data_IF_760929983013
#
_entry.id   IF_760929983013
#
_cell.length_a   1.000
_cell.length_b   1.000
_cell.length_c   1.000
_cell.angle_alpha   90.00
_cell.angle_beta   90.00
_cell.angle_gamma   90.00
#
_symmetry.space_group_name_H-M   'P 1'
#
loop_
_entity.id
_entity.type
_entity.pdbx_description
1 polymer ?
#
# COMPACT_ATOMS: atom_id res chain seq x y z
N UNK A 1 28.00 -48.14 22.83
CA UNK A 1 26.48 -48.35 22.32
C UNK A 1 25.96 -47.80 21.15
N UNK A 2 26.46 -48.26 20.01
CA UNK A 2 26.01 -49.38 19.09
C UNK A 2 24.29 -49.18 19.56
N UNK A 3 23.46 -49.47 18.36
CA UNK A 3 23.59 -49.64 17.00
C UNK A 3 21.96 -49.34 16.59
N UNK A 4 22.06 -48.39 15.25
CA UNK A 4 21.68 -48.69 13.78
C UNK A 4 20.57 -49.49 13.56
N UNK A 5 20.19 -49.21 12.46
CA UNK A 5 19.19 -50.01 10.93
C UNK A 5 17.67 -49.34 11.40
N UNK A 6 17.22 -49.03 10.36
CA UNK A 6 17.24 -49.27 8.76
C UNK A 6 16.38 -48.69 8.11
N UNK A 7 16.55 -47.35 7.33
CA UNK A 7 16.38 -47.43 5.57
C UNK A 7 15.38 -47.90 4.82
N UNK A 8 14.22 -47.59 4.21
CA UNK A 8 13.03 -48.03 3.36
C UNK A 8 13.12 -47.04 2.56
N UNK A 9 14.02 -47.03 1.42
CA UNK A 9 13.68 -46.12 0.54
C UNK A 9 12.34 -46.78 -0.65
N UNK A 10 11.66 -46.01 -1.14
CA UNK A 10 10.85 -46.62 -2.44
C UNK A 10 10.61 -45.33 -3.31
N UNK A 11 10.81 -45.89 -4.95
CA UNK A 11 10.90 -45.03 -5.62
C UNK A 11 10.01 -44.08 -6.19
N UNK A 12 10.40 -42.94 -6.89
CA UNK A 12 9.78 -41.96 -7.82
C UNK A 12 9.19 -42.28 -9.13
N UNK A 13 8.55 -42.37 -9.29
CA UNK A 13 7.16 -42.13 -10.84
C UNK A 13 5.42 -42.16 -10.69
N UNK A 14 5.19 -41.16 -10.65
CA UNK A 14 3.89 -41.06 -11.30
C UNK A 14 3.11 -39.80 -10.56
N UNK A 15 3.41 -38.40 -11.29
CA UNK A 15 2.87 -37.53 -11.28
C UNK A 15 2.38 -36.97 -12.72
N UNK A 16 2.20 -37.83 -13.43
CA UNK A 16 1.44 -37.76 -14.61
C UNK A 16 0.62 -36.00 -14.61
N UNK A 17 0.85 -35.41 -15.01
CA UNK A 17 0.54 -34.46 -15.83
C UNK A 17 -0.98 -34.64 -16.25
N UNK A 18 -1.89 -33.73 -15.76
CA UNK A 18 -3.63 -34.21 -15.87
C UNK A 18 -4.02 -32.80 -15.50
N UNK A 19 -4.43 -32.14 -16.75
CA UNK A 19 -5.48 -30.65 -16.82
C UNK A 19 -4.61 -29.50 -16.72
N UNK A 20 -4.55 -28.58 -17.23
CA UNK A 20 -4.84 -28.07 -17.93
C UNK A 20 -6.71 -28.29 -18.27
N UNK A 21 -7.23 -27.88 -17.37
CA UNK A 21 -8.55 -27.30 -17.11
C UNK A 21 -9.01 -26.35 -15.88
N UNK A 22 -8.36 -25.74 -15.73
CA UNK A 22 -8.60 -23.99 -15.21
C UNK A 22 -8.90 -23.48 -16.12
N UNK A 23 -10.34 -23.78 -16.55
CA UNK A 23 -11.29 -23.05 -17.40
C UNK A 23 -11.16 -21.30 -16.76
N UNK A 24 -11.57 -20.51 -18.16
CA UNK A 24 -11.82 -19.59 -17.57
C UNK A 24 -13.54 -19.49 -17.27
N UNK A 25 -12.98 -18.67 -16.03
CA UNK A 25 -14.50 -18.56 -15.11
C UNK A 25 -14.16 -17.32 -15.11
N UNK A 26 -14.21 -16.39 -15.94
CA UNK A 26 -14.28 -15.18 -16.04
C UNK A 26 -15.77 -14.99 -16.11
N UNK A 27 -16.61 -15.19 -14.98
CA UNK A 27 -18.05 -14.67 -14.59
C UNK A 27 -18.21 -13.52 -15.05
N UNK A 28 -18.48 -12.90 -16.09
CA UNK A 28 -18.94 -11.46 -16.65
C UNK A 28 -20.61 -11.62 -16.11
N UNK A 29 -20.25 -11.02 -14.89
CA UNK A 29 -21.48 -10.75 -13.82
C UNK A 29 -22.82 -10.59 -14.22
N UNK A 30 -23.69 -11.37 -14.74
CA UNK A 30 -24.88 -11.03 -14.93
C UNK A 30 -25.15 -10.11 -14.34
N UNK A 31 -25.84 -8.71 -14.97
CA UNK A 31 -26.74 -7.87 -14.65
C UNK A 31 -27.63 -8.53 -13.87
N UNK A 32 -27.88 -9.17 -12.39
CA UNK A 32 -29.14 -9.23 -11.84
C UNK A 32 -29.73 -7.86 -11.73
N UNK A 33 -31.06 -7.45 -12.11
CA UNK A 33 -31.68 -6.76 -12.19
C UNK A 33 -31.81 -6.62 -10.28
N UNK A 34 -31.58 -5.74 -9.67
CA UNK A 34 -31.14 -5.31 -8.33
C UNK A 34 -32.43 -4.46 -8.16
N UNK A 35 -34.08 -4.50 -7.27
CA UNK A 35 -34.69 -3.62 -7.33
C UNK A 35 -33.83 -2.50 -6.76
N UNK A 36 -34.77 -1.52 -7.49
CA UNK A 36 -33.77 -0.23 -6.98
C UNK A 36 -34.26 -0.03 -5.81
N UNK A 37 -35.08 -0.04 -4.87
CA UNK A 37 -35.55 0.38 -3.45
C UNK A 37 -34.26 -0.22 -2.71
N UNK A 38 -34.19 -1.57 -3.15
CA UNK A 38 -32.74 -1.85 -2.12
C UNK A 38 -31.32 -1.44 -2.48
N UNK A 39 -31.47 -0.40 -3.51
CA UNK A 39 -29.95 0.89 -3.43
C UNK A 39 -30.02 1.65 -3.51
N UNK A 40 -31.44 2.20 -2.88
CA UNK A 40 -31.17 3.44 -2.08
C UNK A 40 -31.49 3.53 -0.64
N UNK A 41 -32.07 2.29 -0.23
CA UNK A 41 -31.76 2.12 1.06
C UNK A 41 -30.52 1.83 1.83
N UNK A 42 -29.42 1.24 1.14
CA UNK A 42 -27.95 0.82 1.22
C UNK A 42 -27.30 2.05 1.34
N UNK A 43 -27.47 3.14 -0.14
CA UNK A 43 -26.70 4.36 0.46
C UNK A 43 -27.43 4.98 1.24
N UNK A 44 -28.65 5.36 1.63
CA UNK A 44 -29.31 6.36 2.67
C UNK A 44 -28.43 5.72 3.68
N UNK A 45 -27.94 4.24 4.37
CA UNK A 45 -27.99 3.81 5.72
C UNK A 45 -26.44 3.85 5.48
N UNK A 46 -25.34 3.76 4.53
CA UNK A 46 -23.66 4.34 4.45
C UNK A 46 -23.62 5.79 4.52
N UNK A 47 -24.70 6.38 3.72
CA UNK A 47 -24.17 8.13 3.97
C UNK A 47 -24.49 8.10 5.65
N UNK A 48 -25.73 8.20 5.97
CA UNK A 48 -26.52 8.52 7.42
C UNK A 48 -24.93 7.75 8.64
N UNK A 49 -24.62 6.77 8.41
CA UNK A 49 -23.88 5.93 9.37
C UNK A 49 -22.44 6.82 9.19
N UNK A 50 -21.52 7.50 7.78
CA UNK A 50 -20.59 8.59 7.60
C UNK A 50 -21.23 9.49 8.68
N UNK A 51 -22.11 9.96 7.91
CA UNK A 51 -22.73 11.70 8.43
C UNK A 51 -22.73 11.48 10.24
N UNK A 52 -23.11 10.75 10.63
CA UNK A 52 -22.69 10.23 12.25
C UNK A 52 -21.23 10.25 13.01
N UNK A 53 -21.08 9.41 11.90
CA UNK A 53 -19.34 9.54 12.30
C UNK A 53 -18.85 10.79 11.95
N UNK A 54 -18.99 11.89 11.49
CA UNK A 54 -18.13 13.16 11.13
C UNK A 54 -18.98 14.21 12.28
N UNK A 55 -20.36 13.77 12.42
CA UNK A 55 -20.60 14.53 13.68
C UNK A 55 -20.32 14.17 14.78
N UNK A 56 -20.11 13.01 15.14
CA UNK A 56 -19.45 12.44 16.51
C UNK A 56 -18.18 13.16 16.55
N UNK A 57 -17.29 12.67 15.79
CA UNK A 57 -15.71 13.54 15.74
C UNK A 57 -16.03 15.27 15.73
N UNK A 58 -16.80 15.95 15.56
CA UNK A 58 -17.28 17.16 15.78
C UNK A 58 -17.59 17.75 16.86
N UNK A 59 -18.44 16.92 17.46
CA UNK A 59 -18.92 17.19 19.00
C UNK A 59 -17.58 17.27 19.57
N UNK A 60 -16.55 15.91 19.36
CA UNK A 60 -15.67 15.81 20.31
C UNK A 60 -14.56 17.02 19.68
N UNK A 61 -14.52 17.59 18.83
CA UNK A 61 -13.39 18.70 18.82
C UNK A 61 -14.11 19.61 19.06
N UNK A 62 -15.17 20.22 19.19
CA UNK A 62 -16.06 21.25 19.80
C UNK A 62 -15.69 21.42 21.21
N UNK A 63 -16.33 20.10 21.79
CA UNK A 63 -16.02 19.58 23.41
C UNK A 63 -14.80 20.18 24.15
N UNK A 64 -13.66 19.56 23.23
CA UNK A 64 -12.60 19.56 23.58
C UNK A 64 -11.95 21.49 23.85
N UNK A 65 -12.02 22.32 22.33
CA UNK A 65 -12.49 23.39 22.87
C UNK A 65 -12.77 24.03 23.80
N UNK A 66 -13.88 23.98 24.08
CA UNK A 66 -14.68 24.24 25.14
C UNK A 66 -13.67 23.95 26.74
N UNK A 67 -13.13 22.74 26.50
CA UNK A 67 -12.71 22.20 27.84
C UNK A 67 -11.08 23.34 27.46
N UNK A 68 -10.64 23.36 27.03
CA UNK A 68 -9.34 24.50 26.85
C UNK A 68 -9.62 25.54 27.27
N UNK A 69 -10.91 26.41 26.24
CA UNK A 69 -10.58 27.23 26.75
C UNK A 69 -10.92 27.72 28.23
N UNK A 70 -11.32 26.87 29.08
CA UNK A 70 -11.24 26.96 30.77
C UNK A 70 -9.91 26.55 31.42
N UNK A 71 -9.08 25.91 30.65
CA UNK A 71 -7.90 25.27 31.30
C UNK A 71 -7.34 24.13 31.31
N UNK A 72 -8.31 23.24 30.49
CA UNK A 72 -8.04 21.85 30.00
C UNK A 72 -9.25 20.93 31.13
N UNK A 73 -9.41 21.17 32.41
CA UNK A 73 -10.41 20.23 33.27
C UNK A 73 -11.45 21.05 33.91
N UNK A 74 -12.52 20.24 33.75
CA UNK A 74 -13.96 20.89 34.52
C UNK A 74 -14.54 20.34 35.75
N UNK A 75 -13.27 18.72 36.05
CA UNK A 75 -13.39 17.69 37.20
C UNK A 75 -13.61 18.17 38.22
N UNK A 76 -14.62 18.02 39.23
CA UNK A 76 -14.77 17.95 40.50
C UNK A 76 -14.63 16.45 40.96
N UNK A 77 -13.11 16.26 41.21
CA UNK A 77 -12.67 14.92 41.67
C UNK A 77 -12.71 14.62 43.41
N UNK A 78 -13.65 15.91 43.94
CA UNK A 78 -13.99 16.16 45.45
C UNK A 78 -12.70 16.37 46.08
N UNK A 79 -11.40 16.74 45.35
CA UNK A 79 -10.18 17.14 46.11
C UNK A 79 -9.51 18.82 45.46
N UNK A 80 -9.90 18.45 43.81
CA UNK A 80 -9.87 19.65 43.16
C UNK A 80 -10.98 20.06 43.24
N UNK A 81 -11.09 21.42 43.45
CA UNK A 81 -12.44 22.32 42.87
C UNK A 81 -11.89 22.89 41.67
N UNK A 82 -12.87 22.58 40.18
CA UNK A 82 -12.34 23.76 39.10
C UNK A 82 -12.25 24.97 39.29
N UNK A 83 -11.95 25.94 38.88
CA UNK A 83 -11.40 27.24 39.04
C UNK A 83 -12.85 27.77 38.22
N UNK A 84 -13.06 27.16 37.17
CA UNK A 84 -14.67 27.32 36.40
C UNK A 84 -15.18 26.32 35.90
N UNK A 85 -16.87 26.29 36.56
CA UNK A 85 -17.60 25.67 35.95
C UNK A 85 -17.51 24.89 35.09
N UNK A 86 -17.72 23.87 34.51
CA UNK A 86 -18.23 23.23 33.02
C UNK A 86 -19.34 24.19 31.97
N UNK A 87 -18.78 24.51 31.02
CA UNK A 87 -20.18 25.11 30.25
C UNK A 87 -21.45 23.69 29.91
N UNK A 88 -22.82 24.25 30.35
CA UNK A 88 -23.49 23.12 30.31
C UNK A 88 -23.81 22.28 28.85
N UNK A 89 -23.79 21.08 28.51
CA UNK A 89 -23.79 20.41 27.53
C UNK A 89 -22.29 19.82 27.27
N UNK A 90 -21.20 20.78 27.68
CA UNK A 90 -20.06 20.13 27.23
C UNK A 90 -19.86 18.30 27.18
N UNK A 91 -19.87 17.79 28.77
CA UNK A 91 -19.79 16.49 29.10
C UNK A 91 -20.46 15.69 28.23
N UNK A 92 -21.98 15.87 28.03
CA UNK A 92 -22.73 15.32 27.06
C UNK A 92 -22.41 15.03 25.50
N UNK A 93 -21.95 16.41 25.48
CA UNK A 93 -21.66 16.49 24.12
C UNK A 93 -19.92 15.76 23.83
N UNK A 94 -18.99 15.58 24.92
CA UNK A 94 -18.00 14.68 24.91
C UNK A 94 -18.69 13.30 24.61
N UNK A 95 -19.28 12.95 25.86
CA UNK A 95 -19.92 11.54 25.43
C UNK A 95 -20.63 10.68 24.69
N UNK A 96 -21.04 12.22 24.14
CA UNK A 96 -22.43 11.24 23.23
C UNK A 96 -21.87 11.54 21.70
N UNK A 97 -20.35 12.46 21.26
CA UNK A 97 -19.36 12.38 20.36
C UNK A 97 -18.69 11.06 20.87
N UNK A 98 -17.74 10.38 21.80
CA UNK A 98 -17.16 9.05 22.00
C UNK A 98 -18.17 8.07 21.46
N UNK A 99 -19.26 7.51 22.12
CA UNK A 99 -20.31 7.16 22.25
C UNK A 99 -21.23 6.96 20.57
N UNK A 100 -21.35 8.49 20.34
CA UNK A 100 -22.07 8.15 19.41
C UNK A 100 -21.38 8.09 18.05
N UNK A 101 -20.01 8.77 18.05
CA UNK A 101 -19.33 8.17 16.82
C UNK A 101 -18.70 7.05 16.71
N UNK A 102 -18.59 6.25 17.92
CA UNK A 102 -18.05 4.90 17.69
C UNK A 102 -19.18 3.49 17.35
N UNK A 103 -20.44 3.89 18.07
CA UNK A 103 -21.58 2.70 17.78
C UNK A 103 -21.62 3.58 16.21
N UNK A 104 -22.03 4.91 15.58
CA UNK A 104 -22.13 4.93 14.28
C UNK A 104 -20.54 4.56 13.53
N UNK A 105 -19.47 4.17 13.81
CA UNK A 105 -18.37 3.86 13.38
C UNK A 105 -18.73 2.42 12.81
N UNK A 106 -19.18 1.66 13.39
CA UNK A 106 -19.85 -0.26 13.87
C UNK A 106 -20.74 -0.09 13.00
N UNK A 107 -21.73 1.11 12.64
CA UNK A 107 -22.67 0.84 11.97
C UNK A 107 -21.86 1.18 10.44
N UNK A 108 -21.25 1.74 10.34
CA UNK A 108 -21.04 2.11 8.96
C UNK A 108 -19.80 1.21 8.26
N UNK A 109 -18.84 0.62 9.14
CA UNK A 109 -18.75 -0.75 8.91
C UNK A 109 -19.04 -1.59 8.40
N UNK A 110 -20.31 -2.13 9.18
CA UNK A 110 -21.27 -3.30 8.96
C UNK A 110 -22.30 -3.10 7.47
N UNK A 111 -22.09 -1.51 7.36
CA UNK A 111 -23.25 -1.19 6.00
C UNK A 111 -22.44 -1.77 5.23
N UNK A 112 -21.09 -0.93 5.16
CA UNK A 112 -20.01 -0.83 4.03
C UNK A 112 -20.20 -2.73 3.45
N UNK A 113 -19.86 -3.44 4.42
CA UNK A 113 -19.33 -4.83 4.76
C UNK A 113 -20.37 -5.49 4.32
N UNK A 114 -22.10 -5.32 4.55
CA UNK A 114 -23.17 -6.20 3.77
C UNK A 114 -23.84 -5.77 2.37
N UNK A 115 -23.39 -4.25 1.89
CA UNK A 115 -23.79 -3.98 0.66
C UNK A 115 -22.68 -3.82 -0.43
N UNK A 116 -21.56 -4.69 0.34
CA UNK A 116 -20.12 -4.52 -0.64
C UNK A 116 -19.33 -3.55 -0.84
N UNK A 117 -19.65 -2.39 -0.51
CA UNK A 117 -19.58 -0.78 -0.40
C UNK A 117 -17.98 -0.22 -0.41
N UNK A 118 -16.81 -0.39 -1.05
CA UNK A 118 -15.25 -0.05 -0.50
C UNK A 118 -15.76 1.04 0.93
N UNK A 119 -15.02 0.49 2.09
CA UNK A 119 -15.08 1.13 3.18
C UNK A 119 -13.89 2.20 3.21
N UNK A 120 -14.24 3.29 3.60
CA UNK A 120 -13.01 4.47 3.80
C UNK A 120 -12.65 4.16 5.55
N UNK A 121 -13.31 3.34 6.34
CA UNK A 121 -13.24 3.51 7.74
C UNK A 121 -12.17 3.78 8.44
N UNK A 122 -10.93 3.42 7.76
CA UNK A 122 -9.38 3.49 7.78
C UNK A 122 -8.95 4.93 8.05
N UNK A 123 -9.38 5.99 7.19
CA UNK A 123 -9.36 7.29 7.21
C UNK A 123 -10.31 8.50 8.78
N UNK A 124 -10.80 6.92 9.34
CA UNK A 124 -11.50 7.65 10.74
C UNK A 124 -10.55 8.18 11.69
N UNK A 125 -9.61 7.13 11.74
CA UNK A 125 -8.49 7.44 12.69
C UNK A 125 -7.58 8.34 12.59
N UNK A 126 -6.93 8.86 11.11
CA UNK A 126 -6.41 10.10 10.72
C UNK A 126 -7.30 11.29 11.45
N UNK A 127 -8.30 11.29 10.70
CA UNK A 127 -9.53 12.42 10.85
C UNK A 127 -9.71 12.70 12.30
N UNK A 128 -10.12 11.65 13.46
CA UNK A 128 -9.96 12.08 14.90
C UNK A 128 -8.79 12.63 15.07
N UNK A 129 -7.57 11.42 15.18
CA UNK A 129 -6.56 12.11 15.54
C UNK A 129 -5.71 13.77 15.27
N UNK A 130 -5.75 14.02 14.10
CA UNK A 130 -5.61 15.26 13.24
C UNK A 130 -6.82 16.08 13.74
N UNK A 131 -7.71 16.06 13.77
CA UNK A 131 -8.92 17.17 14.75
C UNK A 131 -8.58 17.11 16.02
N UNK A 132 -8.18 16.61 17.48
CA UNK A 132 -7.75 16.89 18.04
C UNK A 132 -6.32 17.53 18.54
N UNK A 133 -5.40 16.53 17.41
CA UNK A 133 -3.66 17.62 17.77
C UNK A 133 -3.90 18.70 17.40
N UNK A 134 -4.81 19.19 16.49
CA UNK A 134 -4.86 20.62 15.77
C UNK A 134 -5.65 21.44 17.38
N UNK A 135 -6.16 20.69 17.77
CA UNK A 135 -7.31 21.43 18.66
C UNK A 135 -6.12 21.77 19.92
N UNK A 136 -4.90 20.97 20.67
CA UNK A 136 -3.88 21.02 20.77
C UNK A 136 -2.58 21.91 20.78
N UNK A 137 -2.44 22.02 19.74
CA UNK A 137 -1.32 22.85 18.64
C UNK A 137 -1.46 24.65 18.79
N UNK A 138 -3.43 24.51 18.39
CA UNK A 138 -3.53 25.88 18.62
C UNK A 138 -3.57 26.77 19.45
N UNK A 139 -4.37 26.11 21.05
CA UNK A 139 -4.54 26.41 22.16
C UNK A 139 -2.96 26.06 22.59
N UNK A 140 -2.13 25.22 22.48
CA UNK A 140 -0.55 25.26 22.41
C UNK A 140 0.30 26.68 22.84
N UNK A 141 0.01 27.13 21.08
CA UNK A 141 0.82 28.44 20.71
C UNK A 141 -0.22 29.44 21.59
N UNK A 142 -1.28 29.79 21.46
CA UNK A 142 -2.14 31.20 22.14
C UNK A 142 -2.96 30.25 23.46
N UNK A 143 -2.84 30.10 24.24
CA UNK A 143 -3.45 29.38 25.57
C UNK A 143 -4.27 30.87 26.01
N UNK A 144 -5.52 30.78 26.64
CA UNK A 144 -6.32 31.48 27.05
C UNK A 144 -5.79 32.07 28.84
N UNK A 145 -5.50 33.04 28.63
CA UNK A 145 -5.46 33.98 29.87
C UNK A 145 -3.81 33.83 30.47
N UNK A 146 -2.51 33.72 29.79
CA UNK A 146 -1.32 33.54 30.22
C UNK A 146 -0.37 34.31 28.95
N UNK A 147 -1.14 34.10 27.76
CA UNK A 147 -0.70 34.29 26.78
C UNK A 147 1.75 33.82 26.69
N UNK A 148 1.57 33.12 27.49
CA UNK A 148 2.71 32.24 27.60
C UNK A 148 2.65 30.48 26.73
N UNK A 149 3.66 30.14 25.93
CA UNK A 149 3.36 28.73 25.36
C UNK A 149 2.94 27.42 26.59
N UNK A 150 1.72 26.94 26.08
CA UNK A 150 1.56 25.84 27.11
C UNK A 150 2.02 24.19 26.56
N UNK A 151 3.10 24.45 26.34
CA UNK A 151 4.37 23.39 26.28
C UNK A 151 3.57 21.73 26.21
N UNK A 152 2.94 21.53 27.73
CA UNK A 152 1.99 20.46 27.44
C UNK A 152 1.34 20.35 26.22
N UNK A 153 0.53 21.37 26.19
CA UNK A 153 -0.25 20.70 24.79
C UNK A 153 0.25 20.87 23.61
N UNK A 154 1.37 21.75 23.13
CA UNK A 154 2.63 21.44 22.08
C UNK A 154 2.76 19.98 22.04
N UNK A 155 3.21 19.15 22.61
CA UNK A 155 3.66 17.95 22.93
C UNK A 155 2.40 16.72 22.65
N UNK A 156 1.26 16.84 23.29
CA UNK A 156 0.55 16.17 22.84
C UNK A 156 -0.44 16.44 21.65
N UNK A 157 0.05 17.78 21.28
CA UNK A 157 -0.50 18.32 20.03
C UNK A 157 -0.03 17.25 18.87
N UNK A 158 1.70 17.44 18.86
CA UNK A 158 2.51 16.83 18.09
C UNK A 158 2.23 15.33 17.88
N UNK A 159 2.50 14.52 19.05
CA UNK A 159 2.27 13.51 19.27
C UNK A 159 0.74 13.25 18.29
N UNK A 160 -0.10 13.70 18.50
CA UNK A 160 -1.32 13.13 17.98
C UNK A 160 -1.80 13.63 16.24
N UNK A 161 -0.70 14.43 15.91
CA UNK A 161 -0.95 14.58 14.65
C UNK A 161 0.71 13.72 14.14
N UNK A 162 1.51 13.16 14.74
CA UNK A 162 1.68 12.44 14.20
C UNK A 162 1.59 10.58 14.41
N UNK A 163 0.76 10.36 15.17
CA UNK A 163 -0.08 9.51 14.91
C UNK A 163 -1.13 9.29 13.73
N UNK A 164 -2.45 10.70 14.14
CA UNK A 164 -2.88 10.40 12.48
C UNK A 164 -2.00 10.40 11.05
N UNK A 165 -1.06 11.80 11.18
CA UNK A 165 -0.72 11.74 9.82
C UNK A 165 0.56 10.77 9.41
N UNK A 166 1.17 10.19 10.25
CA UNK A 166 1.92 8.84 9.82
C UNK A 166 1.47 7.76 8.93
N UNK A 167 -0.15 7.19 9.62
CA UNK A 167 -0.56 6.50 8.52
C UNK A 167 -1.25 7.16 7.26
N UNK A 168 -1.90 8.28 7.65
CA UNK A 168 -1.81 9.06 6.38
C UNK A 168 -0.82 8.94 5.08
N UNK A 169 -0.22 9.14 5.79
CA UNK A 169 1.27 9.92 4.73
C UNK A 169 1.61 8.29 3.95
N UNK A 170 1.97 7.64 4.65
CA UNK A 170 2.05 5.98 4.33
C UNK A 170 1.20 5.54 3.23
N UNK A 171 0.04 5.76 3.42
CA UNK A 171 -0.79 4.85 2.33
C UNK A 171 -1.55 5.79 1.35
N UNK A 172 -1.00 7.23 1.51
CA UNK A 172 -1.50 7.93 0.31
C UNK A 172 -0.48 8.07 -0.74
N UNK A 173 0.69 7.18 -0.82
CA UNK A 173 1.37 6.88 -1.48
C UNK A 173 1.22 6.20 -2.96
N UNK A 174 0.64 4.86 -2.08
CA UNK A 174 0.09 3.63 -3.17
C UNK A 174 -1.27 3.78 -3.82
N UNK A 175 -1.95 4.57 -2.75
CA UNK A 175 -3.30 5.56 -2.89
C UNK A 175 -3.43 6.12 -4.13
N UNK A 176 -2.14 7.25 -3.97
CA UNK A 176 -1.88 8.22 -5.07
C UNK A 176 -1.60 7.53 -6.47
N UNK A 177 -0.28 6.37 -6.67
CA UNK A 177 -0.16 5.57 -7.54
C UNK A 177 -1.43 4.84 -8.57
N UNK A 178 -2.54 4.18 -7.47
CA UNK A 178 -3.44 3.41 -8.07
C UNK A 178 -4.78 4.26 -8.84
N UNK A 179 -4.58 5.69 -8.61
CA UNK A 179 -5.57 6.74 -8.42
C UNK A 179 -5.13 7.43 -9.95
N UNK A 180 -4.19 8.30 -9.35
CA UNK A 180 -2.97 8.88 -10.85
C UNK A 180 -2.84 7.94 -11.98
N UNK A 181 -3.76 7.95 -13.01
CA UNK A 181 -3.59 7.26 -13.97
C UNK A 181 -1.64 7.92 -14.30
N UNK A 182 -1.19 7.18 -14.78
CA UNK A 182 0.34 7.47 -15.14
C UNK A 182 -0.28 7.96 -16.26
N UNK A 183 0.29 9.02 -17.12
CA UNK A 183 0.71 8.99 -18.58
C UNK A 183 1.07 7.57 -19.32
N UNK A 184 -0.34 7.07 -19.96
CA UNK A 184 0.10 5.89 -21.32
C UNK A 184 1.44 5.87 -21.33
N UNK A 185 2.61 5.25 -21.24
CA UNK A 185 4.22 5.34 -22.23
C UNK A 185 2.98 5.77 -23.75
N UNK A 186 3.72 6.44 -24.23
CA UNK A 186 3.48 6.81 -25.45
C UNK A 186 3.32 5.09 -26.10
N UNK A 187 2.86 4.52 -26.71
CA UNK A 187 3.20 3.50 -27.10
C UNK A 187 3.80 3.76 -28.41
N UNK A 188 4.88 3.63 -28.64
CA UNK A 188 5.67 4.37 -29.40
C UNK A 188 5.49 3.27 -30.69
N UNK A 189 5.24 3.17 -31.95
CA UNK A 189 4.34 2.43 -32.78
C UNK A 189 5.45 1.61 -33.04
N UNK A 190 6.56 0.48 -32.59
CA UNK A 190 7.52 -0.12 -33.04
C UNK A 190 6.94 -0.71 -34.44
N UNK A 191 7.15 -0.38 -35.70
CA UNK A 191 6.64 -0.89 -36.71
C UNK A 191 7.61 -2.06 -36.64
N UNK A 192 6.00 -2.87 -37.41
CA UNK A 192 6.24 -4.48 -37.13
C UNK A 192 7.03 -5.72 -37.06
N UNK A 193 7.31 -5.31 -35.68
CA UNK A 193 7.98 -6.88 -34.80
C UNK A 193 6.71 -7.42 -34.60
N UNK A 194 6.18 -8.27 -35.85
CA UNK A 194 5.67 -8.99 -35.68
C UNK A 194 6.76 -10.23 -35.33
N UNK A 195 6.01 -10.74 -34.02
CA UNK A 195 6.72 -12.43 -33.55
C UNK A 195 6.97 -13.07 -34.69
N UNK A 196 7.93 -13.54 -35.35
CA UNK A 196 7.78 -14.67 -35.65
C UNK A 196 7.05 -15.82 -35.64
N UNK A 197 5.91 -16.12 -36.84
CA UNK A 197 5.17 -17.39 -36.13
C UNK A 197 6.54 -18.70 -35.77
N UNK A 198 6.52 -18.85 -34.54
CA UNK A 198 7.00 -20.70 -34.51
C UNK A 198 6.67 -21.27 -35.34
N UNK A 199 6.78 -21.14 -36.83
CA UNK A 199 6.70 -22.80 -37.95
C UNK A 199 7.76 -23.60 -36.90
N UNK A 200 7.18 -24.72 -37.14
CA UNK A 200 7.66 -25.79 -36.82
C UNK A 200 9.19 -26.23 -37.78
N UNK A 201 10.17 -25.68 -36.93
CA UNK A 201 11.71 -25.89 -37.70
C UNK A 201 11.84 -26.75 -38.13
N UNK A 202 11.45 -26.99 -39.29
CA UNK A 202 11.77 -28.79 -40.26
C UNK A 202 13.02 -28.76 -39.70
N UNK A 203 13.86 -29.12 -39.33
CA UNK A 203 15.66 -29.29 -39.34
C UNK A 203 15.69 -30.29 -41.19
N UNK A 204 15.89 -29.14 -41.79
CA UNK A 204 16.77 -29.24 -43.39
C UNK A 204 17.75 -29.58 -42.19
N UNK A 205 18.69 -30.93 -42.49
CA UNK A 205 20.19 -31.28 -42.29
C UNK A 205 20.70 -30.59 -43.37
N UNK A 206 21.01 -29.10 -42.84
CA UNK A 206 22.10 -28.22 -44.14
C UNK A 206 23.00 -28.79 -44.87
N UNK A 207 23.17 -29.59 -45.94
CA UNK A 207 23.93 -30.25 -46.85
C UNK A 207 24.96 -29.00 -47.27
N UNK A 208 26.00 -29.49 -45.93
CA UNK A 208 26.95 -28.15 -46.54
C UNK A 208 28.08 -28.22 -47.51
N UNK A 209 27.33 -27.52 -48.45
CA UNK A 209 28.37 -27.32 -49.61
C UNK A 209 29.35 -26.28 -48.86
N UNK A 210 31.10 -27.17 -49.09
CA UNK A 210 32.10 -26.07 -48.88
C UNK A 210 32.49 -24.69 -49.97
N UNK A 211 31.67 -23.85 -49.91
CA UNK A 211 31.82 -22.16 -50.39
C UNK A 211 33.30 -22.01 -50.44
N UNK A 212 33.90 -21.30 -51.36
CA UNK A 212 35.57 -21.19 -51.05
C UNK A 212 35.54 -19.96 -50.14
N UNK A 213 36.75 -20.04 -49.23
CA UNK A 213 37.21 -19.34 -48.17
C UNK A 213 37.14 -17.61 -48.97
N UNK A 214 36.03 -16.91 -48.21
CA UNK A 214 35.84 -15.70 -48.74
C UNK A 214 36.36 -14.77 -47.61
N UNK A 215 37.18 -14.01 -46.82
CA UNK A 215 37.17 -13.55 -45.73
C UNK A 215 36.28 -12.45 -44.75
N UNK A 216 35.78 -13.50 -43.94
CA UNK A 216 34.70 -12.33 -43.08
C UNK A 216 35.53 -12.29 -41.53
N UNK A 217 36.33 -11.16 -42.16
CA UNK A 217 37.31 -10.46 -40.84
C UNK A 217 36.44 -9.29 -40.43
N UNK A 218 35.65 -9.37 -39.11
CA UNK A 218 34.80 -8.63 -39.05
C UNK A 218 33.89 -8.92 -37.47
N UNK A 219 33.39 -10.67 -37.33
CA UNK A 219 32.94 -10.95 -36.05
C UNK A 219 33.55 -11.32 -35.01
N UNK A 220 35.16 -11.15 -34.74
CA UNK A 220 35.52 -11.62 -34.02
C UNK A 220 35.52 -11.25 -32.20
N UNK A 221 35.58 -10.13 -32.81
CA UNK A 221 35.52 -9.01 -31.51
C UNK A 221 34.02 -8.83 -30.90
N UNK A 222 33.52 -8.86 -31.65
CA UNK A 222 31.81 -8.98 -30.62
C UNK A 222 31.46 -10.26 -30.17
N UNK A 223 31.91 -11.46 -30.68
CA UNK A 223 31.58 -12.89 -29.83
C UNK A 223 32.36 -13.05 -29.00
N UNK A 224 33.82 -12.40 -29.03
CA UNK A 224 34.32 -12.50 -27.82
C UNK A 224 33.97 -11.39 -26.74
N UNK A 225 33.52 -10.57 -26.55
CA UNK A 225 32.99 -9.34 -25.62
C UNK A 225 31.83 -10.30 -25.25
N UNK A 226 30.87 -11.16 -26.30
CA UNK A 226 29.78 -11.51 -25.41
C UNK A 226 29.99 -13.09 -24.65
N UNK A 227 31.16 -13.58 -25.06
CA UNK A 227 31.62 -15.13 -24.39
C UNK A 227 32.39 -14.39 -23.19
N UNK A 228 33.29 -13.27 -22.64
CA UNK A 228 33.69 -12.21 -21.66
C UNK A 228 32.90 -12.24 -20.72
N UNK A 229 31.72 -11.37 -20.83
CA UNK A 229 30.85 -11.01 -20.26
C UNK A 229 29.82 -12.21 -19.60
N UNK A 230 29.66 -13.67 -20.60
CA UNK A 230 29.09 -14.87 -20.05
C UNK A 230 29.86 -15.09 -19.10
N UNK A 231 31.40 -15.52 -18.86
CA UNK A 231 31.90 -15.90 -18.21
C UNK A 231 31.62 -15.23 -17.08
N UNK A 232 32.25 -14.11 -17.18
CA UNK A 232 32.16 -12.48 -16.17
C UNK A 232 30.76 -12.97 -14.96
N UNK A 233 29.55 -13.36 -15.46
CA UNK A 233 28.34 -13.48 -14.87
C UNK A 233 28.44 -15.02 -14.13
N UNK A 234 28.78 -15.85 -14.76
CA UNK A 234 29.09 -17.33 -13.98
C UNK A 234 30.20 -17.36 -12.63
N UNK A 235 31.14 -16.12 -13.29
CA UNK A 235 31.95 -16.30 -11.72
C UNK A 235 31.14 -15.20 -10.67
N UNK A 236 30.49 -14.00 -10.86
CA UNK A 236 29.41 -13.86 -9.72
C UNK A 236 28.56 -14.42 -9.39
N UNK A 237 27.75 -15.45 -10.21
CA UNK A 237 26.84 -16.14 -9.44
C UNK A 237 27.08 -16.94 -8.66
N UNK A 238 28.94 -17.86 -8.93
CA UNK A 238 29.37 -18.99 -7.75
C UNK A 238 29.70 -18.52 -6.96
N UNK A 239 29.61 -16.81 -6.27
CA UNK A 239 30.12 -15.95 -5.07
C UNK A 239 31.45 -15.56 -5.46
N UNK A 240 32.48 -15.90 -6.04
CA UNK A 240 34.00 -15.77 -6.65
C UNK A 240 34.23 -13.95 -7.06
N UNK A 241 33.36 -13.39 -7.13
CA UNK A 241 33.43 -11.85 -7.12
C UNK A 241 32.29 -11.09 -6.30
N UNK A 242 32.74 -10.53 -5.70
CA UNK A 242 31.49 -9.17 -5.18
C UNK A 242 30.65 -8.57 -6.01
N UNK A 243 29.51 -7.69 -5.72
CA UNK A 243 29.18 -7.00 -6.51
C UNK A 243 29.98 -5.72 -6.94
N UNK A 244 30.82 -5.87 -6.40
CA UNK A 244 31.80 -3.94 -6.64
C UNK A 244 32.77 -4.69 -7.69
N UNK A 245 33.40 -5.73 -7.49
CA UNK A 245 34.06 -6.01 -8.83
C UNK A 245 33.68 -6.51 -9.79
N UNK A 246 32.23 -7.02 -9.99
CA UNK A 246 31.47 -7.43 -10.76
C UNK A 246 31.58 -6.11 -11.99
N UNK A 247 30.77 -4.84 -10.88
CA UNK A 247 30.39 -3.64 -12.08
C UNK A 247 31.82 -3.23 -13.03
N UNK A 248 33.04 -3.11 -11.83
CA UNK A 248 33.89 -2.87 -12.85
C UNK A 248 34.71 -3.36 -13.76
N UNK A 249 34.72 -4.73 -13.29
CA UNK A 249 34.87 -5.62 -14.47
C UNK A 249 33.79 -5.63 -15.92
N UNK A 250 32.65 -5.41 -15.90
CA UNK A 250 31.94 -5.09 -16.79
C UNK A 250 31.99 -3.90 -17.37
N UNK A 251 32.46 -2.79 -17.21
CA UNK A 251 32.60 -1.73 -17.41
C UNK A 251 33.80 -1.69 -18.15
N UNK A 252 35.14 -2.29 -17.65
CA UNK A 252 36.21 -2.75 -18.80
C UNK A 252 36.05 -3.73 -19.95
N UNK A 253 35.02 -4.70 -19.47
CA UNK A 253 34.75 -5.72 -20.95
C UNK A 253 34.33 -5.15 -21.81
N UNK A 254 33.37 -4.05 -21.79
CA UNK A 254 32.54 -2.61 -22.46
C UNK A 254 33.60 -1.33 -23.26
N UNK A 255 34.57 -1.14 -22.52
CA UNK A 255 35.47 -0.13 -23.05
C UNK A 255 36.10 -0.92 -23.99
N UNK A 256 36.96 -2.20 -23.54
CA UNK A 256 37.57 -3.06 -24.43
C UNK A 256 37.05 -3.46 -25.70
N UNK A 257 35.62 -3.60 -25.57
CA UNK A 257 34.62 -4.09 -26.87
C UNK A 257 33.95 -2.98 -28.00
N UNK A 258 34.04 -1.44 -27.12
CA UNK A 258 33.66 -0.58 -28.50
C UNK A 258 34.93 -0.28 -29.29
#
# INVERSE_FOLDING_TARGET
>A
MAAILRSGGSSPSSWTQSGSLLRSATVIGTESARTPRAGVAASLTVFMSLAAVVCGITLLFLAMRSIMEIGGSCGSDGVHIPVRPCPEGVPLAAMGGIFGGVIALFVYIWATAKYGVPAWAWLGWPALFLSLGWNFLEFGIDPPGTGELAWGWLVCGVVFVAMGGVPLVAFAKPLARAILPLPARPEYPYPGYQRPRKEPVVLVEPTYDPGPPGDRMGSSGEASVVAALERLSELHRSGALTDEEFSAAKERVLEEGA
#
